data_IF_582346563036
#
_entry.id   IF_582346563036
#
_cell.length_a   1.000
_cell.length_b   1.000
_cell.length_c   1.000
_cell.angle_alpha   90.00
_cell.angle_beta   90.00
_cell.angle_gamma   90.00
#
_symmetry.space_group_name_H-M   'P 1'
#
loop_
_entity.id
_entity.type
_entity.pdbx_description
1 polymer ?
#
# COMPACT_ATOMS: atom_id res chain seq x y z
N UNK A 1 1.70 22.80 -37.65
CA UNK A 1 1.19 22.16 -36.86
C UNK A 1 1.86 20.87 -36.77
N UNK A 2 2.42 20.51 -35.71
CA UNK A 2 2.43 19.11 -35.47
C UNK A 2 1.72 19.11 -34.27
N UNK A 3 0.89 18.01 -34.82
CA UNK A 3 -0.11 17.14 -33.54
C UNK A 3 0.08 16.65 -32.17
N UNK A 4 -0.22 17.54 -31.06
CA UNK A 4 0.34 17.05 -29.77
C UNK A 4 -0.45 15.66 -29.04
N UNK A 5 0.14 14.83 -29.54
CA UNK A 5 -0.32 13.44 -29.49
C UNK A 5 0.12 13.21 -27.64
N UNK A 6 -0.35 13.41 -26.82
CA UNK A 6 -0.18 13.26 -25.38
C UNK A 6 -0.12 11.96 -25.20
N UNK A 7 0.66 10.98 -25.49
CA UNK A 7 1.39 10.07 -24.62
C UNK A 7 0.70 9.92 -23.41
N UNK A 8 0.03 9.72 -22.89
CA UNK A 8 0.29 9.25 -21.28
C UNK A 8 1.18 8.25 -20.93
N UNK A 9 1.70 8.96 -19.74
CA UNK A 9 2.82 7.80 -18.99
C UNK A 9 2.46 6.40 -18.13
N UNK A 10 2.02 5.33 -18.64
CA UNK A 10 1.74 4.28 -18.27
C UNK A 10 1.64 4.35 -16.43
N UNK A 11 2.93 4.75 -16.01
CA UNK A 11 3.12 4.94 -14.63
C UNK A 11 2.29 5.47 -14.22
N UNK A 12 2.07 6.79 -14.98
CA UNK A 12 0.98 8.35 -14.39
C UNK A 12 -0.26 7.35 -14.08
N UNK A 13 -0.80 6.73 -15.28
CA UNK A 13 -2.50 6.50 -14.90
C UNK A 13 -2.29 5.51 -13.76
N UNK A 14 -1.72 5.41 -12.95
CA UNK A 14 -1.80 4.10 -12.10
C UNK A 14 -2.57 4.87 -11.12
N UNK A 15 -3.14 5.74 -10.91
CA UNK A 15 -3.67 6.66 -9.75
C UNK A 15 -5.08 5.57 -9.13
N UNK A 16 -5.40 5.16 -9.99
CA UNK A 16 -6.56 4.15 -9.21
C UNK A 16 -6.94 2.85 -9.49
N UNK A 17 -6.08 2.47 -10.40
CA UNK A 17 -6.13 0.71 -10.68
C UNK A 17 -6.09 -0.68 -9.98
N UNK A 18 -5.34 -0.31 -8.60
CA UNK A 18 -5.40 -1.39 -7.62
C UNK A 18 -5.86 -1.13 -6.29
N UNK A 19 -7.46 -1.63 -6.71
CA UNK A 19 -8.36 -1.51 -5.39
C UNK A 19 -8.40 -3.01 -4.68
N UNK A 20 -8.29 -4.13 -5.12
CA UNK A 20 -8.28 -5.78 -5.39
C UNK A 20 -7.40 -6.03 -5.97
N UNK A 21 -6.82 -7.37 -5.36
CA UNK A 21 -5.83 -8.12 -5.92
C UNK A 21 -5.83 -8.55 -7.40
N UNK A 22 -6.72 -8.91 -7.72
CA UNK A 22 -6.91 -9.63 -9.00
C UNK A 22 -7.03 -8.88 -9.57
N UNK A 23 -6.97 -7.59 -10.02
CA UNK A 23 -6.78 -6.52 -10.47
C UNK A 23 -5.31 -6.08 -10.76
N UNK A 24 -4.89 -6.05 -9.70
CA UNK A 24 -3.23 -5.47 -9.40
C UNK A 24 -2.33 -6.62 -9.92
N UNK A 25 -2.43 -8.03 -9.65
CA UNK A 25 -1.22 -9.39 -9.53
C UNK A 25 -1.26 -9.62 -11.20
N UNK A 26 -1.67 -9.08 -12.13
CA UNK A 26 -1.59 -9.55 -13.83
C UNK A 26 -0.97 -8.03 -14.63
N UNK A 27 -0.55 -6.84 -13.58
CA UNK A 27 -0.42 -5.46 -14.22
C UNK A 27 0.84 -5.32 -13.42
N UNK A 28 1.33 -5.42 -12.12
CA UNK A 28 2.08 -4.82 -11.36
C UNK A 28 3.69 -6.01 -11.78
N UNK A 29 3.64 -7.36 -12.27
CA UNK A 29 4.65 -7.93 -12.96
C UNK A 29 5.39 -7.69 -14.32
N UNK A 30 4.96 -6.45 -15.07
CA UNK A 30 5.11 -5.74 -16.27
C UNK A 30 5.99 -4.60 -16.11
N UNK A 31 6.55 -3.82 -14.91
CA UNK A 31 7.09 -2.94 -14.68
C UNK A 31 9.08 -3.79 -14.25
N UNK A 32 9.25 -3.65 -15.03
CA UNK A 32 10.60 -4.21 -14.11
C UNK A 32 11.40 -2.83 -13.43
N UNK A 33 12.05 -3.19 -12.44
CA UNK A 33 13.18 -2.56 -11.69
C UNK A 33 14.41 -1.96 -12.36
N UNK A 34 14.98 -1.57 -12.70
CA UNK A 34 16.06 -0.89 -12.90
C UNK A 34 17.45 -0.88 -12.05
N UNK A 35 18.15 -1.33 -12.05
CA UNK A 35 19.20 -1.64 -11.34
C UNK A 35 20.14 -0.14 -11.45
N UNK A 36 20.48 0.72 -10.53
CA UNK A 36 21.15 1.68 -10.36
C UNK A 36 22.12 1.87 -8.58
N UNK A 37 23.34 2.28 -9.34
CA UNK A 37 24.52 1.65 -8.45
C UNK A 37 23.98 3.11 -6.87
N UNK A 38 24.36 2.60 -5.96
CA UNK A 38 23.94 3.44 -4.52
C UNK A 38 24.42 4.59 -4.51
N UNK A 39 25.75 4.79 -5.36
CA UNK A 39 26.34 5.80 -4.99
C UNK A 39 25.87 6.83 -6.17
N UNK A 40 24.63 6.65 -7.05
CA UNK A 40 24.38 7.73 -8.03
C UNK A 40 23.12 8.92 -7.10
N UNK A 41 23.25 10.40 -7.36
CA UNK A 41 23.42 11.57 -7.03
C UNK A 41 22.00 11.64 -7.94
N UNK A 42 20.91 11.91 -6.70
CA UNK A 42 19.74 12.57 -6.99
C UNK A 42 19.75 13.81 -7.11
N UNK A 43 19.61 14.68 -8.18
CA UNK A 43 19.79 16.02 -7.90
C UNK A 43 18.88 16.75 -8.55
N UNK A 44 17.94 17.05 -7.15
CA UNK A 44 16.44 18.08 -7.68
C UNK A 44 17.12 19.30 -8.26
N UNK A 45 16.24 19.57 -9.38
CA UNK A 45 15.99 20.90 -9.95
C UNK A 45 14.73 21.76 -10.71
N UNK A 46 15.03 22.94 -10.94
CA UNK A 46 13.70 23.09 -11.27
C UNK A 46 13.65 22.80 -12.82
N UNK A 47 12.90 22.07 -13.79
CA UNK A 47 12.28 21.14 -15.14
C UNK A 47 12.31 21.74 -15.65
N UNK A 48 11.96 22.00 -17.06
CA UNK A 48 10.82 22.32 -18.21
C UNK A 48 10.41 21.08 -18.71
N UNK A 49 8.84 20.69 -19.56
CA UNK A 49 8.19 19.16 -19.51
C UNK A 49 9.12 18.70 -20.32
N UNK A 50 9.54 19.47 -21.38
CA UNK A 50 10.34 18.63 -22.71
C UNK A 50 11.60 18.43 -22.50
N UNK A 51 11.74 18.35 -21.07
CA UNK A 51 13.48 17.94 -20.44
C UNK A 51 13.01 16.44 -19.86
N UNK A 52 11.82 16.27 -19.26
CA UNK A 52 11.28 15.43 -18.95
C UNK A 52 11.45 14.23 -19.69
N UNK A 53 11.93 12.94 -18.93
CA UNK A 53 11.61 11.54 -19.82
C UNK A 53 9.92 11.13 -19.83
N UNK A 54 9.61 10.69 -20.73
CA UNK A 54 7.91 10.94 -21.87
C UNK A 54 7.89 9.39 -20.81
N UNK A 55 8.72 8.46 -21.91
CA UNK A 55 8.52 7.33 -21.72
C UNK A 55 9.10 6.26 -20.59
N UNK A 56 8.24 6.14 -19.35
CA UNK A 56 9.03 5.61 -18.33
C UNK A 56 8.91 3.83 -18.28
N UNK A 57 9.52 3.06 -18.41
CA UNK A 57 9.40 1.94 -18.75
C UNK A 57 9.66 0.67 -17.52
N UNK A 58 10.31 1.55 -16.80
CA UNK A 58 11.35 1.18 -15.47
C UNK A 58 10.90 2.05 -14.25
N UNK A 59 11.03 1.05 -13.42
CA UNK A 59 10.98 1.82 -11.81
C UNK A 59 12.11 1.79 -11.39
N UNK A 60 12.96 2.88 -10.61
CA UNK A 60 14.09 2.80 -9.81
C UNK A 60 13.80 2.02 -8.59
N UNK A 61 14.90 1.90 -7.75
CA UNK A 61 14.80 0.82 -6.45
C UNK A 61 14.12 1.66 -4.93
N UNK A 62 13.67 0.98 -4.46
CA UNK A 62 12.63 2.22 -3.46
C UNK A 62 13.95 2.88 -2.64
N UNK A 63 14.70 2.56 -2.31
CA UNK A 63 15.96 3.36 -1.44
C UNK A 63 16.31 4.51 -2.82
N UNK A 64 16.28 4.13 -3.61
CA UNK A 64 17.04 5.53 -4.50
C UNK A 64 15.33 6.06 -4.69
N UNK A 65 14.41 5.76 -4.82
CA UNK A 65 13.10 6.67 -5.10
C UNK A 65 12.96 7.77 -3.78
N UNK A 66 12.86 6.89 -2.80
CA UNK A 66 12.90 7.92 -1.04
C UNK A 66 14.30 8.93 -1.10
N UNK A 67 15.23 8.53 -1.95
CA UNK A 67 16.42 9.55 -2.04
C UNK A 67 16.09 10.68 -2.41
N UNK A 68 15.49 10.61 -4.04
CA UNK A 68 14.75 11.50 -5.09
C UNK A 68 14.09 12.26 -4.29
N UNK A 69 12.83 11.77 -3.69
CA UNK A 69 11.86 12.32 -2.76
C UNK A 69 12.55 13.52 -1.72
N UNK A 70 13.76 13.13 -0.85
CA UNK A 70 13.97 13.80 0.36
C UNK A 70 14.72 14.68 -0.79
N UNK A 71 15.88 14.55 -1.69
CA UNK A 71 16.33 15.55 -2.31
C UNK A 71 15.26 16.80 -3.18
N UNK A 72 14.36 16.84 -3.43
CA UNK A 72 13.39 17.14 -4.04
C UNK A 72 13.04 18.01 -2.77
N UNK A 73 11.98 17.69 -1.57
CA UNK A 73 11.56 18.04 -0.34
C UNK A 73 12.87 19.02 0.18
N UNK A 74 14.46 18.86 0.12
CA UNK A 74 14.95 20.22 0.63
C UNK A 74 15.34 21.30 -0.25
N UNK A 75 15.45 20.48 -1.76
CA UNK A 75 15.46 21.58 -2.78
C UNK A 75 14.08 22.39 -2.55
N UNK A 76 12.64 21.99 -2.03
CA UNK A 76 11.88 22.47 -2.15
C UNK A 76 11.89 24.12 -0.88
N UNK A 77 12.23 23.31 0.01
CA UNK A 77 12.49 23.90 1.34
C UNK A 77 13.77 25.19 1.30
N UNK A 78 14.73 25.14 0.36
CA UNK A 78 15.38 25.82 0.42
C UNK A 78 15.05 27.05 -0.99
N UNK A 79 13.56 27.04 -1.71
CA UNK A 79 13.48 27.97 -2.62
C UNK A 79 12.12 28.72 -2.05
N UNK A 80 12.08 28.81 -1.03
CA UNK A 80 10.76 29.81 -0.15
C UNK A 80 9.35 29.17 -0.83
N UNK A 81 8.16 29.36 0.01
CA UNK A 81 6.84 30.02 -0.66
C UNK A 81 6.73 30.82 -1.65
N UNK A 82 6.41 30.16 -2.47
CA UNK A 82 6.42 30.65 -4.00
C UNK A 82 6.46 30.33 -5.37
N UNK A 83 7.12 29.49 -5.77
CA UNK A 83 7.13 28.75 -6.86
C UNK A 83 6.35 27.22 -6.72
N UNK A 84 5.49 27.43 -7.55
CA UNK A 84 4.42 26.61 -8.16
C UNK A 84 5.20 25.14 -8.58
N UNK A 85 4.79 23.82 -8.03
CA UNK A 85 5.56 22.68 -7.82
C UNK A 85 5.74 21.94 -9.09
N UNK A 86 4.97 22.42 -9.79
CA UNK A 86 4.89 21.87 -11.10
C UNK A 86 6.11 21.99 -12.14
N UNK A 87 6.96 22.53 -11.54
CA UNK A 87 8.32 22.45 -12.78
C UNK A 87 9.45 21.53 -11.93
N UNK A 88 9.08 21.21 -10.40
CA UNK A 88 10.40 20.73 -10.27
C UNK A 88 10.40 19.52 -10.72
N UNK A 89 11.76 18.52 -10.72
CA UNK A 89 12.21 17.54 -10.83
C UNK A 89 13.61 16.84 -10.58
N UNK A 90 13.77 15.78 -10.85
CA UNK A 90 15.27 15.09 -10.72
C UNK A 90 15.60 14.82 -11.43
N UNK A 91 17.19 15.55 -11.93
CA UNK A 91 18.45 14.75 -13.06
C UNK A 91 19.09 14.11 -12.15
N UNK A 92 18.49 12.38 -12.62
CA UNK A 92 19.76 11.47 -12.82
C UNK A 92 21.11 11.37 -13.51
N UNK A 93 22.03 11.54 -13.31
CA UNK A 93 23.01 11.58 -14.83
C UNK A 93 22.99 10.24 -15.19
N UNK A 94 23.24 10.23 -16.60
CA UNK A 94 23.22 9.18 -17.78
C UNK A 94 22.08 8.44 -17.31
N UNK A 95 20.81 8.86 -16.71
CA UNK A 95 19.57 8.02 -16.64
C UNK A 95 18.28 8.65 -17.38
N UNK A 96 18.76 10.40 -17.01
CA UNK A 96 17.45 11.10 -17.81
C UNK A 96 17.20 11.82 -16.52
N UNK A 97 16.19 13.06 -17.12
CA UNK A 97 15.24 13.88 -16.15
C UNK A 97 13.51 13.59 -15.79
N UNK A 98 13.63 13.31 -14.70
CA UNK A 98 12.27 12.57 -13.94
C UNK A 98 11.10 13.77 -13.79
N UNK A 99 10.04 13.70 -13.73
CA UNK A 99 9.44 15.43 -13.05
C UNK A 99 8.87 14.27 -11.48
N UNK A 100 8.57 15.51 -10.47
CA UNK A 100 8.23 14.97 -8.98
C UNK A 100 6.86 14.15 -9.52
N UNK A 101 6.29 13.99 -10.35
CA UNK A 101 5.32 13.31 -10.39
C UNK A 101 5.41 11.67 -10.78
N UNK A 102 6.88 11.57 -11.47
CA UNK A 102 6.93 10.13 -11.97
C UNK A 102 7.48 9.48 -11.09
N UNK A 103 8.65 10.29 -9.74
CA UNK A 103 9.40 10.00 -8.67
C UNK A 103 7.89 9.43 -7.72
N UNK A 104 6.91 10.39 -7.35
CA UNK A 104 5.70 9.81 -6.47
C UNK A 104 4.93 8.66 -7.40
N UNK A 105 4.76 8.45 -8.84
CA UNK A 105 4.61 7.11 -9.20
C UNK A 105 5.04 5.94 -9.14
N UNK A 106 6.83 5.94 -9.14
CA UNK A 106 7.25 4.84 -9.00
C UNK A 106 7.47 4.52 -7.00
N UNK A 107 7.34 5.60 -6.76
CA UNK A 107 6.80 5.56 -4.96
C UNK A 107 5.70 4.50 -4.36
N UNK A 108 4.52 4.82 -5.30
CA UNK A 108 2.95 4.46 -5.40
C UNK A 108 3.22 2.79 -6.02
N UNK A 109 4.27 2.53 -6.74
CA UNK A 109 4.65 1.35 -7.50
C UNK A 109 5.27 0.24 -6.47
N UNK A 110 6.11 0.68 -5.42
CA UNK A 110 6.53 0.24 -4.95
C UNK A 110 5.57 -0.25 -3.47
N UNK A 111 4.64 0.61 -3.18
CA UNK A 111 3.49 0.19 -1.96
C UNK A 111 2.55 -0.34 -2.74
N UNK A 112 2.47 -0.35 -3.71
CA UNK A 112 1.39 -1.63 -4.58
C UNK A 112 1.91 -2.50 -4.23
N UNK A 113 3.09 -3.08 -5.09
CA UNK A 113 3.80 -4.23 -5.03
C UNK A 113 4.13 -5.34 -4.05
N UNK A 114 4.30 -4.32 -2.73
CA UNK A 114 4.65 -4.29 -1.42
C UNK A 114 2.49 -5.21 -0.92
N UNK A 115 2.07 -4.34 -1.55
CA UNK A 115 0.42 -4.92 -0.95
C UNK A 115 0.73 -6.03 -1.61
N UNK A 116 0.48 -6.07 -2.96
CA UNK A 116 0.49 -7.67 -3.26
C UNK A 116 1.39 -8.81 -2.69
N UNK A 117 2.43 -8.52 -2.48
CA UNK A 117 3.14 -9.74 -1.83
C UNK A 117 3.17 -9.85 -0.82
N UNK A 118 2.45 -9.45 0.26
CA UNK A 118 2.11 -9.33 1.76
C UNK A 118 0.70 -10.24 1.32
N UNK A 119 -0.68 -9.80 0.56
CA UNK A 119 -1.26 -10.57 -0.05
C UNK A 119 -1.49 -11.74 -0.33
N UNK A 120 -0.07 -11.66 -1.46
CA UNK A 120 0.53 -13.13 -1.58
C UNK A 120 0.63 -14.18 -0.52
N UNK A 121 1.15 -13.71 0.31
CA UNK A 121 1.97 -14.44 1.18
C UNK A 121 0.54 -15.04 2.19
N UNK A 122 0.21 -14.01 2.89
CA UNK A 122 -1.17 -14.48 3.49
C UNK A 122 -2.72 -15.55 2.61
N UNK A 123 -1.96 -15.13 1.20
CA UNK A 123 -2.83 -16.50 0.45
C UNK A 123 -2.37 -18.01 0.75
N UNK A 124 -1.04 -17.83 0.58
CA UNK A 124 -0.26 -18.85 0.53
C UNK A 124 -0.25 -19.51 2.18
N UNK A 125 -0.32 -18.81 2.82
CA UNK A 125 -0.16 -19.54 4.34
C UNK A 125 -1.89 -19.47 4.82
N UNK A 126 -2.70 -19.23 4.43
CA UNK A 126 -4.22 -19.60 4.53
C UNK A 126 -4.42 -20.81 3.82
N UNK A 127 -3.90 -21.32 2.59
CA UNK A 127 -3.91 -22.34 2.09
C UNK A 127 -3.44 -23.32 2.25
N UNK A 128 -2.03 -23.45 2.62
CA UNK A 128 -1.23 -24.47 3.82
C UNK A 128 -1.72 -24.58 5.41
N UNK A 129 -2.03 -23.51 5.78
CA UNK A 129 -2.91 -23.85 7.32
C UNK A 129 -3.93 -24.98 7.59
N UNK A 130 -3.77 -25.80 8.13
CA UNK A 130 -4.55 -26.74 8.55
C UNK A 130 -5.10 -26.28 9.96
N UNK A 131 -6.38 -25.53 9.72
CA UNK A 131 -6.80 -25.40 10.91
C UNK A 131 -7.68 -26.11 11.60
N UNK A 132 -7.79 -27.69 11.33
CA UNK A 132 -8.19 -29.10 12.49
C UNK A 132 -7.25 -28.93 13.30
N UNK A 133 -6.77 -27.90 13.98
CA UNK A 133 -5.34 -27.84 15.47
C UNK A 133 -6.65 -27.34 16.95
N UNK A 134 -7.39 -26.52 16.34
CA UNK A 134 -7.66 -26.13 17.31
C UNK A 134 -9.55 -26.46 16.98
N UNK A 135 -9.93 -27.18 18.08
CA UNK A 135 -11.68 -27.45 18.07
C UNK A 135 -12.24 -26.46 17.79
N UNK A 136 -12.96 -26.26 16.74
CA UNK A 136 -13.91 -24.53 16.93
C UNK A 136 -15.29 -25.44 17.44
N UNK A 137 -15.92 -24.55 18.33
CA UNK A 137 -17.37 -24.68 18.96
C UNK A 137 -18.12 -25.11 17.80
N UNK A 138 -18.68 -25.64 17.75
CA UNK A 138 -20.07 -25.91 16.39
C UNK A 138 -20.75 -24.46 16.22
N UNK A 139 -20.57 -23.76 17.55
CA UNK A 139 -21.26 -21.79 17.17
C UNK A 139 -20.24 -21.27 16.14
N UNK A 140 -19.03 -21.27 16.15
CA UNK A 140 -18.42 -20.75 15.52
C UNK A 140 -17.56 -21.80 13.81
N UNK A 141 -18.50 -23.02 13.55
CA UNK A 141 -18.12 -24.06 12.70
C UNK A 141 -18.59 -23.60 11.28
N UNK A 142 -19.62 -22.34 11.09
CA UNK A 142 -19.62 -21.96 9.34
C UNK A 142 -18.82 -20.89 9.04
N UNK A 143 -18.09 -20.08 10.20
CA UNK A 143 -17.05 -19.05 9.81
C UNK A 143 -15.99 -19.16 9.47
N UNK A 144 -15.40 -20.84 9.02
CA UNK A 144 -13.96 -21.02 8.55
C UNK A 144 -14.57 -22.02 7.77
N UNK A 145 -14.40 -22.03 6.47
CA UNK A 145 -14.80 -23.03 5.21
C UNK A 145 -13.16 -23.40 4.88
N UNK A 146 -13.38 -25.02 5.29
CA UNK A 146 -12.33 -25.99 4.91
C UNK A 146 -11.81 -25.80 3.75
N UNK A 147 -12.59 -26.03 2.94
CA UNK A 147 -12.44 -25.66 1.33
C UNK A 147 -11.63 -24.38 1.12
N UNK A 148 -9.91 -25.13 0.26
CA UNK A 148 -8.90 -23.81 0.02
C UNK A 148 -9.49 -23.32 -0.78
N UNK A 149 -10.22 -23.35 -1.68
CA UNK A 149 -10.80 -22.67 -2.52
C UNK A 149 -11.30 -21.28 -2.18
N UNK A 150 -12.03 -21.61 -1.24
CA UNK A 150 -12.96 -20.25 -0.34
C UNK A 150 -12.33 -19.94 0.41
N UNK A 151 -11.32 -20.00 1.21
CA UNK A 151 -10.19 -19.27 1.75
C UNK A 151 -9.63 -18.28 0.80
N UNK A 152 -9.08 -18.57 -0.50
CA UNK A 152 -7.96 -18.61 -1.41
C UNK A 152 -9.08 -16.88 -1.83
N UNK A 153 -10.42 -17.48 -2.13
CA UNK A 153 -11.34 -16.30 -2.90
C UNK A 153 -11.45 -15.24 -1.88
N UNK A 154 -11.75 -15.50 -1.01
CA UNK A 154 -12.47 -14.29 0.36
C UNK A 154 -11.47 -13.48 0.69
N UNK A 155 -9.46 -14.15 0.36
CA UNK A 155 -8.34 -13.24 0.77
C UNK A 155 -8.12 -12.16 -0.93
N UNK A 156 -8.44 -12.69 -1.96
CA UNK A 156 -8.67 -12.34 -2.79
C UNK A 156 -9.45 -11.42 -3.47
N UNK A 157 -10.25 -11.45 -2.24
CA UNK A 157 -11.63 -9.93 -2.63
C UNK A 157 -11.42 -8.90 -1.52
N UNK A 158 -10.71 -9.11 -0.76
CA UNK A 158 -9.55 -8.34 0.55
C UNK A 158 -9.14 -6.90 -0.50
N UNK A 159 -9.77 -6.17 -0.21
CA UNK A 159 -9.19 -4.83 -0.84
C UNK A 159 -7.62 -4.33 -0.18
N UNK A 160 -6.96 -4.38 -1.37
CA UNK A 160 -5.14 -3.38 -1.15
C UNK A 160 -5.35 -2.05 -0.24
N UNK A 161 -5.86 -1.15 -0.67
CA UNK A 161 -6.07 0.03 0.08
C UNK A 161 -7.11 0.49 0.64
N UNK A 162 -6.88 1.20 1.46
CA UNK A 162 -8.07 2.12 2.18
C UNK A 162 -8.34 1.60 3.61
N UNK A 163 -9.64 1.94 4.29
CA UNK A 163 -9.38 1.77 5.72
C UNK A 163 -11.38 1.47 5.61
N UNK A 164 -11.47 0.58 6.86
CA UNK A 164 -12.94 -0.06 7.58
C UNK A 164 -13.19 0.69 8.31
N UNK A 165 -14.00 1.76 8.86
CA UNK A 165 -14.83 2.33 9.79
C UNK A 165 -15.11 1.71 10.84
N UNK A 166 -14.33 1.68 11.90
CA UNK A 166 -14.83 0.98 12.54
C UNK A 166 -15.15 1.77 14.29
N UNK A 167 -16.02 1.25 15.18
CA UNK A 167 -16.21 1.63 16.09
C UNK A 167 -15.06 2.71 17.31
N UNK A 168 -13.99 1.70 17.10
CA UNK A 168 -12.50 2.26 17.29
C UNK A 168 -11.93 2.43 16.74
N UNK A 169 -12.10 3.38 15.42
CA UNK A 169 -11.65 4.23 14.34
C UNK A 169 -11.58 3.25 12.86
N UNK A 170 -10.80 4.07 12.34
CA UNK A 170 -10.25 3.55 11.34
C UNK A 170 -9.43 2.50 10.90
N UNK A 171 -9.94 1.14 10.23
CA UNK A 171 -8.60 0.61 10.14
C UNK A 171 -8.14 0.16 8.62
N UNK A 172 -6.51 0.18 8.55
CA UNK A 172 -6.82 -0.19 6.87
C UNK A 172 -6.61 -1.61 7.02
N UNK A 173 -7.03 -1.76 5.50
CA UNK A 173 -7.35 -3.29 5.37
C UNK A 173 -6.07 -4.00 5.61
N UNK A 174 -4.46 -3.82 5.27
CA UNK A 174 -3.78 -4.14 5.17
C UNK A 174 -3.42 -4.81 6.45
N UNK A 175 -3.82 -4.01 7.89
CA UNK A 175 -3.74 -4.36 8.71
C UNK A 175 -4.10 -5.97 9.55
N UNK A 176 -5.16 -6.25 8.60
CA UNK A 176 -5.67 -7.53 8.94
C UNK A 176 -5.10 -8.64 8.39
N UNK A 177 -3.92 -8.55 7.27
CA UNK A 177 -3.01 -9.16 7.33
C UNK A 177 -2.11 -9.75 8.42
N UNK A 178 -2.04 -9.17 9.24
CA UNK A 178 -1.40 -9.22 10.76
C UNK A 178 -1.73 -10.72 11.50
N UNK A 179 -3.14 -11.28 10.69
CA UNK A 179 -3.83 -12.09 11.28
C UNK A 179 -3.18 -13.54 10.94
N UNK A 180 -2.41 -13.26 9.54
CA UNK A 180 -1.62 -14.60 9.47
C UNK A 180 -0.18 -14.54 9.76
N UNK A 181 0.46 -15.87 9.55
CA UNK A 181 1.79 -16.44 10.19
C UNK A 181 1.75 -16.06 11.53
N UNK A 182 3.46 -15.63 11.99
CA UNK A 182 3.78 -15.69 13.21
C UNK A 182 3.68 -13.70 13.60
N UNK A 183 2.74 -13.31 13.02
CA UNK A 183 2.93 -11.72 13.14
C UNK A 183 2.31 -11.07 14.38
N UNK A 184 2.80 -10.14 14.83
CA UNK A 184 2.03 -9.91 16.38
C UNK A 184 0.87 -9.30 15.71
N UNK A 185 -0.53 -9.37 16.09
CA UNK A 185 -1.46 -8.48 16.10
C UNK A 185 -1.70 -7.07 16.51
N UNK A 186 -1.94 -6.37 15.18
CA UNK A 186 -1.98 -4.79 15.66
C UNK A 186 -3.22 -4.93 16.69
N UNK A 187 -3.39 -3.43 17.67
CA UNK A 187 -4.42 -3.50 18.35
C UNK A 187 -5.95 -2.86 17.90
N UNK A 188 -5.47 -2.22 16.57
CA UNK A 188 -6.80 -2.10 15.86
C UNK A 188 -7.39 -3.20 15.10
N UNK A 189 -6.51 -3.58 14.95
CA UNK A 189 -6.63 -5.05 14.18
C UNK A 189 -7.64 -6.37 14.89
N UNK A 190 -6.90 -6.20 16.33
CA UNK A 190 -7.57 -7.22 17.33
C UNK A 190 -8.96 -6.80 17.92
N UNK A 191 -8.92 -5.15 18.09
CA UNK A 191 -10.12 -4.65 18.53
C UNK A 191 -11.27 -4.85 17.18
N UNK A 192 -10.72 -4.90 16.42
CA UNK A 192 -11.56 -4.82 15.09
C UNK A 192 -12.58 -6.28 14.97
N UNK A 193 -11.31 -7.35 15.56
CA UNK A 193 -12.02 -8.81 15.61
C UNK A 193 -12.92 -9.10 16.48
N UNK A 194 -12.54 -8.73 17.88
CA UNK A 194 -13.50 -8.22 19.07
C UNK A 194 -15.05 -7.90 18.92
N UNK A 195 -14.99 -6.82 17.72
CA UNK A 195 -16.27 -5.92 17.57
C UNK A 195 -17.08 -7.16 16.60
N UNK A 196 -16.44 -7.70 15.73
CA UNK A 196 -17.17 -8.21 14.81
C UNK A 196 -17.70 -9.85 15.93
N UNK A 197 -17.14 -10.57 16.16
CA UNK A 197 -17.24 -11.85 17.28
C UNK A 197 -18.76 -10.87 18.00
N UNK A 198 -18.45 -9.71 18.96
CA UNK A 198 -19.79 -9.11 19.50
C UNK A 198 -21.30 -9.28 18.42
N UNK A 199 -20.66 -8.50 17.16
CA UNK A 199 -21.43 -8.27 16.07
C UNK A 199 -22.26 -9.39 15.67
N UNK A 200 -21.92 -10.45 15.57
CA UNK A 200 -22.37 -11.95 15.82
C UNK A 200 -23.27 -12.97 16.68
N UNK A 201 -22.32 -12.11 18.00
CA UNK A 201 -23.32 -12.51 19.23
C UNK A 201 -23.40 -11.85 20.31
N UNK A 202 -24.84 -11.55 19.61
CA UNK A 202 -25.32 -10.34 20.63
C UNK A 202 -25.47 -10.17 21.99
N UNK A 203 -24.99 -12.03 22.55
CA UNK A 203 -25.16 -12.25 23.97
C UNK A 203 -24.14 -12.29 24.66
N UNK A 204 -23.20 -11.99 23.86
CA UNK A 204 -21.44 -12.06 24.57
C UNK A 204 -21.11 -10.30 24.98
N UNK A 205 -20.56 -10.27 26.05
CA UNK A 205 -20.45 -9.45 27.49
C UNK A 205 -19.05 -8.85 26.68
N UNK A 206 -19.26 -6.84 26.59
CA UNK A 206 -18.16 -6.61 26.03
C UNK A 206 -16.76 -6.64 27.02
N UNK A 207 -15.41 -7.38 26.30
CA UNK A 207 -14.23 -7.12 26.41
C UNK A 207 -13.96 -5.63 26.31
N UNK A 208 -14.08 -5.17 27.34
CA UNK A 208 -13.93 -3.26 27.03
C UNK A 208 -12.32 -3.28 27.10
N UNK A 209 -10.90 -3.35 25.77
CA UNK A 209 -10.29 -3.05 26.30
C UNK A 209 -9.87 -1.53 26.11
N UNK A 210 -9.73 -1.41 27.61
CA UNK A 210 -9.49 0.08 28.39
C UNK A 210 -10.34 1.71 27.61
N UNK A 211 -11.32 1.68 27.86
CA UNK A 211 -11.66 3.16 27.76
C UNK A 211 -10.83 3.72 29.44
N UNK A 212 -9.88 4.99 29.01
CA UNK A 212 -9.07 5.44 29.83
C UNK A 212 -10.18 6.16 30.74
N UNK A 213 -10.51 5.55 31.64
CA UNK A 213 -11.40 6.32 32.61
C UNK A 213 -10.93 7.74 33.04
N UNK A 214 -11.54 8.47 32.15
CA UNK A 214 -11.25 9.81 32.64
C UNK A 214 -11.72 10.16 34.26
N UNK A 215 -11.21 10.48 34.98
CA UNK A 215 -11.53 10.46 36.36
C UNK A 215 -11.20 11.85 36.42
N UNK A 216 -13.01 12.37 36.24
CA UNK A 216 -13.10 13.85 36.36
C UNK A 216 -12.63 13.75 37.89
N UNK A 217 -11.44 14.87 38.49
CA UNK A 217 -11.41 15.36 38.98
C UNK A 217 -12.73 16.44 39.79
N UNK A 218 -13.36 16.15 41.26
CA UNK A 218 -14.31 16.93 41.97
C UNK A 218 -13.25 17.72 42.86
#
# INVERSE_FOLDING_TARGET
MKEGRAKTNKLVQGKHRFKAYKDAQPNLPVISVRAIPKSKKAIASIVADDECEVDIRCVFPEEFVMKAQSAIRTFRNALGDGISSDGIGVRVPRFGVYSQQDINAMDRWHTAISYVTETTNAINWALHTNIKRVGVPPELEDGVSEIPEDREAAFKRFPLRGERSTALGSLPYRALLSFCENKWVDDAAMCHGLILLQSENAGVGVVAQFSAATRRAS
#
